data_IF_787972149434
#
_entry.id   IF_787972149434
#
_cell.length_a   1.000
_cell.length_b   1.000
_cell.length_c   1.000
_cell.angle_alpha   90.00
_cell.angle_beta   90.00
_cell.angle_gamma   90.00
#
_symmetry.space_group_name_H-M   'P 1'
#
loop_
_entity.id
_entity.type
_entity.pdbx_description
1 polymer ?
#
# COMPACT_ATOMS: atom_id res chain seq x y z
N UNK A 1 -2.53 11.72 14.13
CA UNK A 1 -2.14 13.27 13.87
C UNK A 1 -2.95 13.34 11.71
N UNK A 2 -3.27 14.07 11.39
CA UNK A 2 -4.27 14.11 10.23
C UNK A 2 -3.08 15.28 9.38
N UNK A 3 -2.21 14.70 8.05
CA UNK A 3 -2.08 15.58 7.30
C UNK A 3 -2.89 16.29 6.02
N UNK A 4 -2.93 16.99 6.24
CA UNK A 4 -3.77 18.48 5.75
C UNK A 4 -3.09 18.67 5.09
N UNK A 5 -3.11 18.61 3.70
CA UNK A 5 -3.22 19.24 2.19
C UNK A 5 -3.79 18.60 1.11
N UNK A 6 -4.88 18.71 0.61
CA UNK A 6 -5.54 18.81 -0.33
C UNK A 6 -5.85 16.51 -0.90
N UNK A 7 -5.34 15.80 0.09
CA UNK A 7 -5.16 14.81 0.22
C UNK A 7 -6.36 13.87 0.52
N UNK A 8 -6.30 12.70 0.04
CA UNK A 8 -7.58 11.70 0.36
C UNK A 8 -6.61 11.24 2.12
N UNK A 9 -7.70 11.65 2.96
CA UNK A 9 -7.03 11.51 4.26
C UNK A 9 -7.57 9.86 4.78
N UNK A 10 -5.67 9.28 4.34
CA UNK A 10 -5.71 7.56 5.06
C UNK A 10 -6.34 7.44 6.36
N UNK A 11 -7.16 6.81 7.23
CA UNK A 11 -7.48 6.46 8.05
C UNK A 11 -6.47 5.41 8.81
N UNK A 12 -5.36 5.52 9.63
CA UNK A 12 -5.23 4.12 10.25
C UNK A 12 -6.09 3.42 10.77
N UNK A 13 -6.09 1.85 10.33
CA UNK A 13 -6.96 1.25 10.71
C UNK A 13 -5.67 -0.05 11.44
N UNK A 14 -4.47 0.35 11.34
CA UNK A 14 -3.63 -0.75 11.64
C UNK A 14 -4.01 -1.07 13.32
N UNK A 15 -3.79 -0.10 14.17
CA UNK A 15 -4.06 -0.96 15.66
C UNK A 15 -5.55 -1.75 15.48
N UNK A 16 -6.91 -0.99 15.04
CA UNK A 16 -7.78 -2.17 14.99
C UNK A 16 -7.40 -3.53 14.30
N UNK A 17 -6.73 -3.50 13.35
CA UNK A 17 -6.74 -5.20 12.73
C UNK A 17 -5.86 -5.76 13.53
N UNK A 18 -4.88 -5.46 14.09
CA UNK A 18 -3.89 -5.91 15.08
C UNK A 18 -4.73 -6.41 16.11
N UNK A 19 -5.49 -5.79 17.00
CA UNK A 19 -6.52 -5.85 18.05
C UNK A 19 -7.02 -7.21 17.96
N UNK A 20 -8.11 -6.51 16.33
CA UNK A 20 -8.69 -8.12 15.61
C UNK A 20 -8.24 -9.48 15.63
N UNK A 21 -6.59 -9.07 15.07
CA UNK A 21 -6.43 -10.48 13.90
C UNK A 21 -4.99 -11.16 14.66
N UNK A 22 -4.65 -10.13 16.00
CA UNK A 22 -3.38 -10.73 16.42
C UNK A 22 -2.16 -10.46 15.18
N UNK A 23 -0.86 -10.70 15.97
CA UNK A 23 -0.19 -10.13 14.91
C UNK A 23 0.13 -10.98 13.78
N UNK A 24 0.18 -12.51 14.46
CA UNK A 24 0.27 -13.63 12.95
C UNK A 24 -0.51 -13.25 12.21
N UNK A 25 -1.78 -13.37 12.91
CA UNK A 25 -3.22 -13.34 11.49
C UNK A 25 -2.74 -11.89 10.79
N UNK A 26 -2.87 -11.01 11.52
CA UNK A 26 -2.27 -9.43 10.61
C UNK A 26 -1.15 -9.76 9.31
N UNK A 27 -0.28 -10.51 9.94
CA UNK A 27 0.45 -10.71 9.08
C UNK A 27 0.81 -11.55 7.89
N UNK A 28 -0.50 -12.36 7.98
CA UNK A 28 -1.23 -13.24 6.86
C UNK A 28 -2.20 -13.16 6.39
N UNK A 29 -2.52 -11.60 6.48
CA UNK A 29 -4.04 -11.25 5.85
C UNK A 29 -2.86 -10.46 5.15
N UNK A 30 -2.08 -9.49 5.63
CA UNK A 30 -0.87 -8.73 4.62
C UNK A 30 -0.63 -9.39 3.54
N UNK A 31 0.04 -10.50 3.78
CA UNK A 31 0.94 -11.01 2.87
C UNK A 31 0.17 -11.89 2.15
N UNK A 32 -1.20 -11.95 2.24
CA UNK A 32 -2.51 -12.37 1.40
C UNK A 32 -2.51 -10.97 0.26
N UNK A 33 -3.08 -9.86 1.03
CA UNK A 33 -2.99 -8.54 0.14
C UNK A 33 -2.12 -8.65 -1.01
N UNK A 34 -0.74 -8.64 -0.28
CA UNK A 34 0.16 -8.54 -1.40
C UNK A 34 -0.01 -9.35 -2.35
N UNK A 35 -0.28 -11.16 -2.35
CA UNK A 35 -0.52 -11.87 -3.09
C UNK A 35 -1.32 -11.82 -4.51
N UNK A 36 -2.53 -10.92 -3.75
CA UNK A 36 -3.59 -10.32 -4.41
C UNK A 36 -3.31 -9.52 -5.51
N UNK A 37 -2.64 -8.47 -5.09
CA UNK A 37 -2.05 -7.12 -5.79
C UNK A 37 -0.94 -7.17 -6.83
N UNK A 38 -0.25 -8.52 -6.55
CA UNK A 38 1.03 -8.06 -7.13
C UNK A 38 1.19 -8.94 -8.45
N UNK A 39 1.69 -8.67 -9.42
CA UNK A 39 2.71 -9.48 -10.52
C UNK A 39 2.83 -10.40 -10.00
N UNK A 40 2.92 -11.98 -10.31
CA UNK A 40 3.20 -13.07 -9.76
C UNK A 40 4.78 -13.37 -10.08
N UNK A 41 4.99 -12.52 -11.46
CA UNK A 41 6.66 -13.15 -12.35
C UNK A 41 7.35 -12.28 -11.22
N UNK A 42 6.46 -11.32 -11.19
CA UNK A 42 8.13 -9.95 -11.18
C UNK A 42 8.13 -9.47 -9.84
N UNK A 43 7.58 -10.41 -8.72
CA UNK A 43 7.31 -10.11 -7.48
C UNK A 43 6.84 -8.84 -6.64
N UNK A 44 6.48 -8.11 -7.32
CA UNK A 44 6.01 -6.78 -7.17
C UNK A 44 4.23 -5.89 -7.49
N UNK A 45 4.41 -5.22 -6.72
CA UNK A 45 2.79 -4.87 -7.53
C UNK A 45 3.50 -3.69 -8.38
N UNK A 46 3.03 -4.08 -9.56
CA UNK A 46 2.66 -2.93 -10.62
C UNK A 46 1.41 -2.13 -11.20
N UNK A 47 1.05 -1.24 -11.90
CA UNK A 47 0.32 -0.78 -11.93
C UNK A 47 -0.69 -1.88 -12.83
N UNK A 48 -0.51 -1.92 -14.10
CA UNK A 48 -1.29 -3.55 -14.57
C UNK A 48 -1.75 -4.70 -13.83
N UNK A 49 -0.80 -4.89 -12.37
CA UNK A 49 -1.41 -6.04 -11.97
C UNK A 49 -2.42 -5.59 -10.96
N UNK A 50 -2.10 -3.91 -10.17
CA UNK A 50 -3.19 -3.35 -9.33
C UNK A 50 -4.39 -3.39 -10.30
N UNK A 51 -4.43 -2.77 -11.06
CA UNK A 51 -5.41 -2.61 -12.45
C UNK A 51 -6.33 -3.74 -12.83
N UNK A 52 -5.92 -4.73 -12.81
CA UNK A 52 -6.24 -6.19 -12.99
C UNK A 52 -6.97 -6.44 -11.55
N UNK A 53 -6.60 -6.37 -10.10
CA UNK A 53 -7.02 -6.80 -8.84
C UNK A 53 -8.05 -5.67 -8.64
N UNK A 54 -8.18 -4.32 -9.55
CA UNK A 54 -9.00 -3.58 -8.83
C UNK A 54 -10.30 -3.48 -8.81
N UNK A 55 -10.56 -4.14 -10.49
CA UNK A 55 -11.95 -5.12 -10.40
C UNK A 55 -12.29 -6.13 -9.41
N UNK A 56 -11.72 -7.00 -9.31
CA UNK A 56 -12.40 -7.91 -7.49
C UNK A 56 -12.26 -7.57 -6.09
N UNK A 57 -11.66 -5.90 -6.30
CA UNK A 57 -11.83 -5.36 -4.66
C UNK A 57 -12.71 -4.62 -4.86
N UNK A 58 -13.76 -4.09 -5.92
CA UNK A 58 -15.14 -3.18 -5.85
C UNK A 58 -14.91 -1.81 -6.88
N UNK A 59 -13.68 -1.82 -6.87
CA UNK A 59 -12.56 -0.67 -7.07
C UNK A 59 -12.96 -0.39 -8.62
N UNK A 60 -14.10 -1.00 -9.35
CA UNK A 60 -13.76 -0.29 -10.72
C UNK A 60 -14.50 0.97 -11.54
N UNK A 61 -14.94 1.65 -10.74
CA UNK A 61 -14.85 3.27 -11.09
C UNK A 61 -13.28 3.70 -11.14
N UNK A 62 -12.71 3.63 -10.36
CA UNK A 62 -11.23 4.32 -10.23
C UNK A 62 -10.67 4.43 -11.67
N UNK A 63 -9.99 5.77 -11.93
CA UNK A 63 -9.38 6.17 -13.47
C UNK A 63 -8.13 5.55 -12.97
N UNK A 64 -7.64 5.83 -14.41
CA UNK A 64 -6.55 5.48 -14.59
C UNK A 64 -4.96 6.47 -13.74
N UNK A 65 -5.64 7.51 -13.04
CA UNK A 65 -4.96 8.55 -12.68
C UNK A 65 -5.23 8.45 -11.16
N UNK A 66 -6.27 8.28 -10.48
CA UNK A 66 -6.46 7.57 -9.49
C UNK A 66 -5.91 6.59 -8.57
N UNK A 67 -6.03 5.13 -9.84
CA UNK A 67 -4.64 4.37 -9.41
C UNK A 67 -3.13 4.72 -10.09
N UNK A 68 -2.66 5.58 -10.34
CA UNK A 68 -1.48 6.15 -10.41
C UNK A 68 -1.34 7.23 -9.51
N UNK A 69 -2.15 7.68 -8.71
CA UNK A 69 -1.42 8.84 -7.52
C UNK A 69 -1.31 8.55 -6.32
N UNK A 70 -0.80 6.91 -6.20
CA UNK A 70 0.31 5.94 -5.42
C UNK A 70 1.84 6.69 -5.74
N UNK A 71 2.46 7.28 -6.29
CA UNK A 71 3.86 7.07 -6.41
C UNK A 71 4.13 8.46 -5.49
N UNK A 72 3.18 9.38 -5.60
CA UNK A 72 3.78 10.67 -4.37
C UNK A 72 4.03 9.88 -3.11
N UNK A 73 3.63 8.90 -2.30
CA UNK A 73 3.98 8.07 -1.45
C UNK A 73 5.10 7.38 -1.26
N UNK A 74 5.33 6.55 -2.41
CA UNK A 74 6.55 5.70 -2.54
C UNK A 74 7.35 6.45 -2.84
N UNK A 75 7.63 8.20 -3.39
CA UNK A 75 9.17 8.55 -3.40
C UNK A 75 9.25 9.08 -2.13
N UNK A 76 8.67 9.07 -1.26
CA UNK A 76 8.74 9.44 0.05
C UNK A 76 9.58 8.38 0.98
N UNK A 77 9.06 7.18 0.44
CA UNK A 77 9.85 6.04 0.81
C UNK A 77 11.13 5.40 1.04
N UNK A 78 11.56 6.23 -0.71
CA UNK A 78 12.96 5.85 -1.07
C UNK A 78 13.93 7.09 -0.30
N UNK A 79 13.92 8.06 -0.41
CA UNK A 79 14.23 9.22 0.17
C UNK A 79 14.70 9.08 1.98
N UNK A 80 13.65 8.24 2.30
CA UNK A 80 13.51 7.91 4.02
C UNK A 80 14.33 6.46 4.14
N UNK A 81 14.43 5.58 2.86
CA UNK A 81 15.23 4.16 3.04
C UNK A 81 16.71 4.52 2.75
N UNK A 82 17.24 5.80 1.92
CA UNK A 82 18.73 6.21 1.43
C UNK A 82 19.33 7.05 2.95
N UNK A 83 18.60 7.98 3.58
CA UNK A 83 18.77 8.26 4.95
C UNK A 83 18.49 7.63 6.24
N UNK A 84 18.47 6.69 6.46
CA UNK A 84 18.19 5.48 7.55
C UNK A 84 19.64 4.80 7.05
N UNK A 85 19.79 4.68 5.55
CA UNK A 85 21.23 4.13 5.18
C UNK A 85 22.50 4.47 5.70
N UNK A 86 22.25 5.95 5.51
CA UNK A 86 23.58 6.95 5.15
C UNK A 86 23.62 7.46 7.33
N UNK A 87 22.41 7.16 8.08
CA UNK A 87 22.56 7.49 9.41
C UNK A 87 23.23 6.70 9.95
N UNK A 88 23.43 5.45 9.65
CA UNK A 88 24.00 3.89 10.32
C UNK A 88 23.36 3.78 11.25
N UNK A 89 22.17 3.68 11.27
CA UNK A 89 21.70 2.86 12.97
C UNK A 89 21.23 1.39 12.50
#
# INVERSE_FOLDING_TARGET
MACQNGGVMFEDFFPAMVDKLGAEGFMKELCNGFRLLMDSRKGVITFESLKRSSAFLGLQGLSDEELMLSPALMQSSDELLEEALISGI
#
